data_IF_428462294460
#
_entry.id   IF_428462294460
#
_cell.length_a   1.000
_cell.length_b   1.000
_cell.length_c   1.000
_cell.angle_alpha   90.00
_cell.angle_beta   90.00
_cell.angle_gamma   90.00
#
_symmetry.space_group_name_H-M   'P 1'
#
loop_
_entity.id
_entity.type
_entity.pdbx_description
1 polymer ?
#
# COMPACT_ATOMS: atom_id res chain seq x y z
N UNK A 1 -18.11 -17.52 -10.16
CA UNK A 1 -17.31 -16.21 -10.45
C UNK A 1 -16.06 -16.07 -9.84
N UNK A 2 -15.19 -15.32 -9.68
CA UNK A 2 -14.08 -15.22 -9.09
C UNK A 2 -13.49 -13.61 -8.42
N UNK A 3 -12.97 -13.41 -7.76
CA UNK A 3 -12.69 -12.89 -7.23
C UNK A 3 -11.63 -12.23 -7.43
N UNK A 4 -11.36 -11.89 -8.92
CA UNK A 4 -10.23 -11.49 -9.17
C UNK A 4 -9.26 -10.18 -8.80
N UNK A 5 -10.17 -9.36 -8.49
CA UNK A 5 -10.02 -7.85 -7.93
C UNK A 5 -9.40 -7.72 -6.75
N UNK A 6 -9.09 -8.82 -6.12
CA UNK A 6 -8.28 -8.93 -4.95
C UNK A 6 -7.15 -7.81 -5.28
N UNK A 7 -6.48 -6.55 -4.13
CA UNK A 7 -5.37 -5.98 -4.49
C UNK A 7 -4.76 -5.93 -3.29
N UNK A 8 -3.59 -5.71 -3.34
CA UNK A 8 -2.85 -5.34 -2.14
C UNK A 8 -2.78 -4.03 -1.83
N UNK A 9 -2.29 -3.11 -0.86
CA UNK A 9 -2.64 -1.82 -0.27
C UNK A 9 -1.25 -2.07 0.40
N UNK A 10 -0.42 -0.70 1.30
CA UNK A 10 0.36 -0.40 2.04
C UNK A 10 -0.43 0.72 2.55
N UNK A 11 -0.18 0.07 3.97
CA UNK A 11 -0.70 0.77 5.02
C UNK A 11 0.41 1.23 5.66
N UNK A 12 0.49 2.61 6.32
CA UNK A 12 2.13 3.54 6.49
C UNK A 12 1.76 4.26 7.82
N UNK A 13 2.39 4.75 8.86
CA UNK A 13 2.24 5.59 9.91
C UNK A 13 3.11 6.45 9.52
N UNK A 14 1.88 7.47 8.88
CA UNK A 14 2.39 8.78 8.45
C UNK A 14 1.25 9.73 8.87
N UNK A 15 0.27 9.94 9.01
CA UNK A 15 -0.36 10.52 9.55
C UNK A 15 -1.88 9.67 10.17
N UNK A 16 -2.62 10.17 10.67
CA UNK A 16 -4.22 9.35 11.13
C UNK A 16 -5.16 9.69 10.17
N UNK A 17 -4.81 10.64 8.99
CA UNK A 17 -5.77 10.87 8.31
C UNK A 17 -5.72 9.95 7.01
N UNK A 18 -4.25 9.99 6.52
CA UNK A 18 -4.05 9.26 5.60
C UNK A 18 -3.35 7.85 5.56
N UNK A 19 -3.85 6.74 6.07
CA UNK A 19 -2.92 5.09 6.62
C UNK A 19 -2.39 4.91 5.39
N UNK A 20 -2.97 5.16 3.96
CA UNK A 20 -2.20 4.38 2.58
C UNK A 20 -1.40 5.15 1.57
N UNK A 21 -0.74 4.53 1.23
CA UNK A 21 0.62 4.49 0.72
C UNK A 21 0.18 4.76 -0.88
N UNK A 22 0.06 6.26 -0.99
CA UNK A 22 -0.22 6.73 -2.48
C UNK A 22 1.10 6.93 -3.57
N UNK A 23 2.00 7.61 -3.21
CA UNK A 23 3.05 7.55 -3.71
C UNK A 23 4.57 7.27 -2.60
N UNK A 24 5.42 7.36 -2.93
CA UNK A 24 6.61 6.96 -1.63
C UNK A 24 6.91 8.26 -0.75
N UNK A 25 5.73 9.49 -1.37
CA UNK A 25 6.13 10.82 -0.80
C UNK A 25 4.67 10.98 -0.12
N UNK A 26 3.67 10.63 -0.77
CA UNK A 26 2.95 10.48 -0.71
C UNK A 26 1.65 9.36 -0.02
N UNK A 27 0.58 10.41 0.80
CA UNK A 27 -0.58 9.52 0.90
C UNK A 27 -1.77 9.65 1.27
N UNK A 28 -2.90 8.92 1.22
CA UNK A 28 -4.69 8.91 0.87
C UNK A 28 -5.01 8.22 1.82
N UNK A 29 -6.15 8.91 2.06
CA UNK A 29 -7.11 7.74 2.84
C UNK A 29 -8.07 7.07 2.34
N UNK A 30 -7.90 6.88 0.56
CA UNK A 30 -8.72 6.83 -0.13
C UNK A 30 -8.39 5.30 -1.14
N UNK A 31 -8.75 4.34 -0.83
CA UNK A 31 -8.17 3.08 -1.73
C UNK A 31 -8.53 3.68 -3.22
N UNK A 32 -9.40 3.89 -3.61
CA UNK A 32 -9.78 4.81 -5.00
C UNK A 32 -8.06 5.30 -5.67
N UNK A 33 -7.69 6.12 -4.62
CA UNK A 33 -6.18 6.70 -4.83
C UNK A 33 -5.31 6.37 -4.36
N UNK A 34 -5.35 5.15 -3.86
CA UNK A 34 -3.91 4.55 -2.89
C UNK A 34 -3.19 3.84 -4.15
N UNK A 35 -1.94 3.32 -4.15
CA UNK A 35 -1.61 2.81 -5.18
C UNK A 35 -1.79 1.13 -4.55
N UNK A 36 -1.75 0.46 -5.29
CA UNK A 36 -2.58 -1.03 -5.23
C UNK A 36 -1.27 -1.84 -6.25
N UNK A 37 -1.38 -3.29 -5.82
CA UNK A 37 -0.23 -4.13 -6.08
C UNK A 37 -1.52 -4.90 -6.69
N UNK A 38 -1.26 -6.19 -7.37
CA UNK A 38 -1.53 -7.45 -7.39
C UNK A 38 -0.97 -8.45 -7.11
N UNK A 39 0.04 -8.41 -6.53
CA UNK A 39 1.01 -9.71 -5.81
C UNK A 39 1.46 -9.21 -4.51
N UNK A 40 1.61 -10.19 -4.09
CA UNK A 40 2.72 -9.66 -2.70
C UNK A 40 4.05 -9.53 -2.78
N UNK A 41 4.25 -10.11 -3.73
CA UNK A 41 6.20 -10.00 -4.07
C UNK A 41 6.14 -8.90 -4.78
N UNK A 42 5.26 -8.18 -5.17
CA UNK A 42 5.08 -6.75 -6.34
C UNK A 42 5.48 -5.52 -4.55
N UNK A 43 4.48 -6.19 -3.81
CA UNK A 43 4.55 -5.07 -2.37
C UNK A 43 5.84 -5.36 -2.13
N UNK A 44 6.12 -5.86 -1.52
CA UNK A 44 7.47 -6.05 -0.95
C UNK A 44 8.42 -5.68 -1.51
N UNK A 45 8.59 -5.84 -2.58
CA UNK A 45 9.78 -5.05 -3.97
C UNK A 45 9.56 -3.99 -3.31
N UNK A 46 8.54 -3.32 -3.73
CA UNK A 46 8.30 -1.85 -3.95
C UNK A 46 8.70 -1.26 -2.22
N UNK A 47 8.69 -1.89 -1.51
CA UNK A 47 8.47 -1.38 0.04
C UNK A 47 10.64 -1.46 0.35
N UNK A 48 11.01 -2.27 -0.72
CA UNK A 48 12.76 -2.48 -0.16
C UNK A 48 13.15 -1.73 -1.06
N UNK A 49 12.26 -1.19 -2.33
CA UNK A 49 13.11 -0.81 -3.19
C UNK A 49 13.17 1.30 -3.11
N UNK A 50 12.23 1.19 -2.34
CA UNK A 50 11.92 2.62 -2.17
C UNK A 50 12.27 3.03 -0.54
N UNK A 51 13.07 2.14 0.09
CA UNK A 51 13.13 1.98 1.69
C UNK A 51 11.88 2.82 2.58
N UNK A 52 10.65 1.48 2.32
CA UNK A 52 9.68 2.58 3.05
C UNK A 52 9.54 1.83 4.22
N UNK A 53 10.61 0.67 5.00
CA UNK A 53 10.05 -0.24 5.91
C UNK A 53 10.31 0.28 7.30
N UNK A 54 10.27 1.67 7.00
CA UNK A 54 10.38 2.37 8.83
C UNK A 54 9.01 2.79 9.08
N UNK A 55 8.41 3.36 7.83
CA UNK A 55 6.53 3.46 7.87
C UNK A 55 5.64 2.65 7.19
N UNK A 56 6.27 1.94 6.71
CA UNK A 56 5.09 0.52 6.56
C UNK A 56 4.07 0.16 7.67
N UNK A 57 3.72 -0.31 8.10
CA UNK A 57 2.77 -0.71 9.41
C UNK A 57 1.93 -1.87 8.94
N UNK A 58 1.63 -1.83 7.72
CA UNK A 58 0.63 -3.37 7.33
C UNK A 58 0.61 -3.66 6.19
N UNK A 59 0.66 -4.65 5.69
CA UNK A 59 -0.23 -4.48 3.87
C UNK A 59 -1.93 -4.72 3.98
N UNK A 60 -2.39 -4.05 3.63
CA UNK A 60 -4.04 -4.88 3.54
C UNK A 60 -4.34 -5.08 1.95
N UNK A 61 -4.80 -6.61 2.03
CA UNK A 61 -5.70 -6.95 0.88
C UNK A 61 -7.03 -6.94 1.00
N UNK A 62 -7.66 -6.56 -0.32
CA UNK A 62 -8.80 -5.65 -0.85
C UNK A 62 -9.50 -6.03 -2.24
#
# INVERSE_FOLDING_TARGET
MKMENEKYYIAVNADDRYPLLKTPQDYTEYFNEALSFGDLSDVLRYIEKHGLERIVTAVIKR
#
